data_IF_448220693485
#
_entry.id   IF_448220693485
#
_cell.length_a   1.000
_cell.length_b   1.000
_cell.length_c   1.000
_cell.angle_alpha   90.00
_cell.angle_beta   90.00
_cell.angle_gamma   90.00
#
_symmetry.space_group_name_H-M   'P 1'
#
loop_
_entity.id
_entity.type
_entity.pdbx_description
1 polymer ?
#
# COMPACT_ATOMS: atom_id res chain seq x y z
N UNK A 1 21.43 -63.97 -48.93
CA UNK A 1 22.46 -64.42 -48.11
C UNK A 1 21.53 -65.20 -46.89
N UNK A 2 20.67 -66.60 -47.44
CA UNK A 2 20.23 -67.01 -45.95
C UNK A 2 20.92 -67.58 -45.17
N UNK A 3 21.01 -67.05 -44.23
CA UNK A 3 21.94 -67.49 -42.84
C UNK A 3 20.97 -68.38 -41.98
N UNK A 4 21.03 -69.13 -41.23
CA UNK A 4 20.25 -70.35 -40.73
C UNK A 4 20.03 -69.25 -38.66
N UNK A 5 21.29 -68.65 -38.60
CA UNK A 5 21.53 -69.03 -37.47
C UNK A 5 21.70 -67.44 -37.05
N UNK A 6 21.08 -66.36 -38.14
CA UNK A 6 21.13 -64.84 -37.75
C UNK A 6 20.03 -64.33 -38.61
N UNK A 7 18.92 -63.86 -38.41
CA UNK A 7 17.83 -63.62 -39.06
C UNK A 7 17.81 -61.87 -38.76
N UNK A 8 18.15 -60.89 -40.16
CA UNK A 8 18.25 -60.09 -39.88
C UNK A 8 16.84 -59.09 -40.22
N UNK A 9 16.01 -59.93 -40.56
CA UNK A 9 14.46 -59.34 -40.78
C UNK A 9 13.99 -59.14 -39.43
N UNK A 10 13.63 -60.43 -38.24
CA UNK A 10 13.64 -60.23 -37.10
C UNK A 10 13.91 -59.26 -36.28
N UNK A 11 15.49 -59.14 -36.53
CA UNK A 11 16.44 -57.76 -35.23
C UNK A 11 16.22 -56.40 -35.64
N UNK A 12 15.20 -56.04 -37.00
CA UNK A 12 14.97 -55.04 -37.49
C UNK A 12 13.24 -54.56 -37.18
N UNK A 13 12.98 -55.85 -37.34
CA UNK A 13 11.18 -55.79 -36.51
C UNK A 13 11.44 -55.36 -35.23
N UNK A 14 12.30 -56.38 -34.63
CA UNK A 14 12.81 -56.40 -33.09
C UNK A 14 12.91 -54.58 -32.32
N UNK A 15 14.19 -54.18 -33.57
CA UNK A 15 14.32 -52.99 -33.17
C UNK A 15 13.29 -51.84 -33.56
N UNK A 16 12.44 -52.16 -34.28
CA UNK A 16 11.26 -51.18 -34.72
C UNK A 16 10.14 -50.95 -33.36
N UNK A 17 9.65 -52.52 -33.23
CA UNK A 17 9.16 -52.82 -32.05
C UNK A 17 8.98 -52.32 -30.60
N UNK A 18 10.44 -52.34 -30.43
CA UNK A 18 11.24 -51.48 -29.52
C UNK A 18 11.07 -49.69 -29.26
N UNK A 19 11.52 -49.49 -30.54
CA UNK A 19 11.12 -47.86 -30.59
C UNK A 19 9.50 -48.37 -31.10
N UNK A 20 8.48 -48.36 -31.33
CA UNK A 20 7.20 -48.45 -30.98
C UNK A 20 6.89 -48.44 -29.66
N UNK A 21 7.44 -49.62 -28.76
CA UNK A 21 7.07 -49.54 -27.45
C UNK A 21 7.53 -47.88 -26.68
N UNK A 22 8.81 -47.68 -26.82
CA UNK A 22 9.23 -46.25 -26.08
C UNK A 22 8.13 -45.58 -26.99
N UNK A 23 8.18 -45.11 -27.75
CA UNK A 23 6.88 -44.07 -28.16
C UNK A 23 5.99 -43.99 -27.78
N UNK A 24 5.16 -45.36 -27.56
CA UNK A 24 4.08 -45.39 -27.17
C UNK A 24 3.99 -45.20 -25.34
N UNK A 25 4.97 -45.04 -24.91
CA UNK A 25 5.25 -44.84 -22.95
C UNK A 25 5.26 -44.01 -23.12
N UNK A 26 5.62 -42.78 -23.98
CA UNK A 26 6.05 -41.50 -24.25
C UNK A 26 4.47 -40.43 -24.21
N UNK A 27 3.82 -41.16 -25.68
CA UNK A 27 2.09 -40.76 -25.48
C UNK A 27 1.25 -40.73 -24.47
N UNK A 28 1.45 -42.26 -23.97
CA UNK A 28 0.80 -42.65 -22.60
C UNK A 28 1.23 -41.61 -21.28
N UNK A 29 2.13 -41.03 -21.18
CA UNK A 29 2.85 -40.23 -20.28
C UNK A 29 1.99 -38.96 -20.35
N UNK A 30 2.15 -38.19 -21.68
CA UNK A 30 1.52 -37.08 -22.47
C UNK A 30 0.33 -37.07 -21.96
N UNK A 31 -0.28 -37.92 -22.21
CA UNK A 31 -1.75 -38.31 -21.77
C UNK A 31 -2.53 -38.21 -20.34
N UNK A 32 -1.39 -38.44 -20.04
CA UNK A 32 -1.55 -38.89 -18.18
C UNK A 32 -1.26 -37.41 -17.56
N UNK A 33 -0.10 -37.00 -18.14
CA UNK A 33 0.30 -35.49 -17.49
C UNK A 33 -0.25 -34.45 -18.01
N UNK A 34 -1.14 -34.63 -19.36
CA UNK A 34 -1.52 -33.82 -20.01
C UNK A 34 -0.40 -32.72 -20.43
N UNK A 35 0.59 -32.87 -19.98
CA UNK A 35 1.86 -32.03 -20.82
C UNK A 35 2.60 -32.82 -21.93
N UNK A 36 3.36 -31.98 -22.79
CA UNK A 36 4.15 -32.59 -23.76
C UNK A 36 6.06 -32.71 -22.93
N UNK A 37 6.44 -31.69 -21.86
CA UNK A 37 7.21 -31.22 -21.49
C UNK A 37 6.78 -31.79 -19.78
N UNK A 38 6.61 -32.58 -19.44
CA UNK A 38 6.57 -33.32 -17.93
C UNK A 38 7.40 -32.93 -17.14
N UNK A 39 8.78 -33.64 -17.41
CA UNK A 39 10.33 -33.37 -16.64
C UNK A 39 10.89 -32.67 -17.46
N UNK A 40 11.83 -32.42 -16.69
CA UNK A 40 13.48 -31.65 -17.36
C UNK A 40 13.97 -33.20 -17.93
N UNK A 41 13.97 -34.61 -17.90
CA UNK A 41 14.64 -35.10 -19.10
C UNK A 41 13.56 -35.46 -20.62
N UNK A 42 12.48 -34.23 -20.46
CA UNK A 42 11.86 -34.31 -22.13
C UNK A 42 12.98 -33.36 -22.81
N UNK A 43 12.64 -32.39 -21.90
CA UNK A 43 13.35 -31.22 -22.26
C UNK A 43 13.57 -30.23 -21.07
N UNK A 44 15.26 -29.76 -21.07
CA UNK A 44 15.39 -29.64 -19.90
C UNK A 44 15.29 -27.87 -19.84
N UNK A 45 15.48 -27.07 -21.09
CA UNK A 45 15.13 -25.46 -21.47
C UNK A 45 14.31 -25.40 -21.13
N UNK A 46 13.32 -25.54 -21.76
CA UNK A 46 11.87 -25.90 -21.75
C UNK A 46 11.08 -25.93 -20.37
N UNK A 47 11.55 -26.77 -19.41
CA UNK A 47 11.27 -27.35 -18.10
C UNK A 47 11.77 -26.54 -17.36
N UNK A 48 13.18 -25.71 -17.60
CA UNK A 48 13.42 -24.65 -16.53
C UNK A 48 12.75 -23.54 -16.55
N UNK A 49 12.24 -23.24 -17.89
CA UNK A 49 11.83 -21.65 -18.12
C UNK A 49 10.16 -21.76 -17.37
N UNK A 50 9.56 -22.96 -17.73
CA UNK A 50 8.40 -23.20 -17.05
C UNK A 50 7.99 -23.32 -15.98
N UNK A 51 9.00 -23.67 -15.19
CA UNK A 51 9.23 -24.20 -13.60
C UNK A 51 9.57 -22.55 -13.13
N UNK A 52 10.13 -21.98 -13.48
CA UNK A 52 10.52 -20.72 -13.44
C UNK A 52 8.87 -19.67 -13.32
N UNK A 53 8.33 -19.47 -14.32
CA UNK A 53 7.14 -19.11 -14.40
C UNK A 53 6.16 -19.50 -13.75
N UNK A 54 6.10 -20.92 -13.24
CA UNK A 54 4.88 -21.50 -12.19
C UNK A 54 5.31 -20.85 -11.16
N UNK A 55 6.97 -20.88 -10.74
CA UNK A 55 6.85 -19.75 -9.66
C UNK A 55 6.78 -18.41 -9.28
N UNK A 56 6.84 -18.18 -10.62
CA UNK A 56 6.41 -16.43 -10.48
C UNK A 56 4.76 -16.70 -10.45
N UNK A 57 4.18 -17.08 -10.77
CA UNK A 57 2.43 -17.25 -11.14
C UNK A 57 1.75 -17.81 -10.07
N UNK A 58 2.86 -18.11 -9.01
CA UNK A 58 2.53 -18.81 -7.36
C UNK A 58 2.43 -17.01 -7.10
N UNK A 59 3.86 -16.91 -7.18
CA UNK A 59 4.05 -15.51 -6.22
C UNK A 59 3.01 -14.13 -6.31
N UNK A 60 2.77 -14.61 -7.83
CA UNK A 60 1.74 -13.29 -8.27
C UNK A 60 0.15 -13.59 -7.72
N UNK A 61 -0.19 -15.04 -7.45
CA UNK A 61 -1.73 -15.05 -6.54
C UNK A 61 -1.41 -14.89 -5.22
N UNK A 62 -0.44 -14.95 -4.35
CA UNK A 62 0.10 -14.73 -3.16
C UNK A 62 -0.53 -12.96 -3.24
N UNK A 63 0.51 -12.57 -4.52
CA UNK A 63 0.28 -10.60 -4.33
C UNK A 63 -1.31 -10.56 -4.35
N UNK A 64 -1.94 -11.60 -5.59
CA UNK A 64 -3.60 -11.10 -5.02
C UNK A 64 -4.12 -11.23 -3.63
N UNK A 65 -3.67 -12.23 -3.07
CA UNK A 65 -4.73 -12.13 -2.41
C UNK A 65 -4.19 -11.20 -1.43
N UNK A 66 -3.08 -10.64 -0.98
CA UNK A 66 -2.23 -9.46 -0.42
C UNK A 66 -3.01 -8.71 -0.63
N UNK A 67 -3.52 -7.71 -1.90
CA UNK A 67 -4.14 -7.02 -2.85
C UNK A 67 -5.89 -7.00 -2.04
N UNK A 68 -5.91 -8.18 -2.33
CA UNK A 68 -7.60 -8.50 -1.65
C UNK A 68 -7.59 -8.36 -0.40
N UNK A 69 -6.91 -8.72 0.79
CA UNK A 69 -6.75 -7.95 2.03
C UNK A 69 -6.51 -7.08 2.49
N UNK A 70 -5.70 -6.01 1.45
CA UNK A 70 -5.24 -4.80 1.34
C UNK A 70 -6.81 -3.77 1.12
N UNK A 71 -7.70 -4.42 -0.16
CA UNK A 71 -8.66 -3.94 -0.58
C UNK A 71 -10.12 -3.94 0.94
N UNK A 72 -9.81 -4.96 1.76
CA UNK A 72 -11.11 -5.09 2.32
C UNK A 72 -10.53 -4.36 3.54
N UNK A 73 -9.44 -4.02 3.89
CA UNK A 73 -8.62 -3.13 5.10
C UNK A 73 -9.22 -1.63 4.56
N UNK A 74 -8.67 -1.27 3.79
CA UNK A 74 -9.28 0.19 3.61
C UNK A 74 -10.50 0.30 2.88
N UNK A 75 -11.44 -0.79 2.64
CA UNK A 75 -12.46 -0.54 2.38
C UNK A 75 -13.94 -0.28 4.04
N UNK A 76 -13.00 -0.79 4.74
CA UNK A 76 -13.35 -0.86 6.44
C UNK A 76 -13.11 0.78 6.86
N UNK A 77 -12.04 1.25 6.23
CA UNK A 77 -11.70 2.43 7.02
C UNK A 77 -12.44 3.58 6.23
N UNK A 78 -12.52 3.48 4.57
CA UNK A 78 -13.29 4.67 3.93
C UNK A 78 -14.64 4.32 4.60
N UNK A 79 -15.99 3.54 4.74
CA UNK A 79 -16.58 3.09 5.65
C UNK A 79 -16.70 3.79 6.56
N UNK A 80 -16.12 3.45 7.45
CA UNK A 80 -16.36 4.20 9.24
C UNK A 80 -15.59 5.67 8.69
N UNK A 81 -14.87 6.18 8.05
CA UNK A 81 -14.69 7.48 7.58
C UNK A 81 -15.69 8.43 7.13
N UNK A 82 -16.58 7.54 6.62
CA UNK A 82 -18.06 8.29 5.76
C UNK A 82 -18.70 8.46 7.15
N UNK A 83 -18.78 7.71 8.45
CA UNK A 83 -20.09 7.72 9.24
C UNK A 83 -19.45 8.05 9.96
N UNK A 84 -17.78 8.51 10.30
CA UNK A 84 -17.04 9.67 11.05
C UNK A 84 -17.85 11.02 10.33
N UNK A 85 -17.57 11.01 9.30
CA UNK A 85 -18.27 12.23 9.00
C UNK A 85 -19.80 13.02 9.05
N UNK A 86 -20.24 11.80 8.52
CA UNK A 86 -21.75 12.19 8.81
C UNK A 86 -22.03 12.71 10.51
N UNK A 87 -21.51 11.81 10.90
CA UNK A 87 -21.72 12.20 12.77
C UNK A 87 -21.09 13.66 12.72
N UNK A 88 -19.70 14.33 12.79
CA UNK A 88 -19.25 15.56 12.64
C UNK A 88 -20.18 16.81 12.00
N UNK A 89 -21.16 16.21 10.93
CA UNK A 89 -21.89 17.02 10.00
C UNK A 89 -23.35 16.84 11.48
N UNK A 90 -23.70 15.59 12.11
CA UNK A 90 -24.44 15.98 12.87
C UNK A 90 -24.35 16.95 14.04
N UNK A 91 -23.11 16.98 14.80
CA UNK A 91 -22.37 17.76 15.68
C UNK A 91 -22.16 19.18 15.27
N UNK A 92 -21.73 19.62 13.81
CA UNK A 92 -22.00 20.84 13.38
C UNK A 92 -23.18 21.52 13.54
N UNK A 93 -24.68 20.56 13.20
CA UNK A 93 -25.93 21.55 13.34
C UNK A 93 -26.08 21.47 14.91
N UNK A 94 -25.62 20.86 15.83
CA UNK A 94 -26.09 21.10 16.83
C UNK A 94 -25.37 22.47 17.29
N UNK A 95 -24.26 22.55 17.00
CA UNK A 95 -23.21 24.15 17.05
C UNK A 95 -24.18 24.77 16.55
N UNK A 96 -24.76 24.80 15.24
CA UNK A 96 -25.97 25.92 14.85
C UNK A 96 -26.89 25.90 16.29
N UNK A 97 -27.58 25.12 16.82
CA UNK A 97 -28.94 25.10 16.95
C UNK A 97 -28.22 25.76 18.24
N UNK A 98 -27.13 25.59 19.02
CA UNK A 98 -26.57 26.48 20.28
C UNK A 98 -26.62 27.75 19.93
N UNK A 99 -26.64 28.22 18.81
CA UNK A 99 -26.20 29.52 18.48
C UNK A 99 -27.64 30.85 18.53
N UNK A 100 -28.88 29.85 18.58
CA UNK A 100 -30.21 30.23 18.08
C UNK A 100 -30.39 31.26 19.86
N UNK A 101 -31.05 32.13 20.22
CA UNK A 101 -31.09 32.85 21.33
C UNK A 101 -32.43 31.54 22.47
N UNK A 102 -32.34 31.46 23.46
CA UNK A 102 -33.46 30.83 24.47
C UNK A 102 -33.30 29.73 24.06
N UNK A 103 -32.29 28.92 23.95
CA UNK A 103 -31.72 27.21 23.71
C UNK A 103 -31.64 26.95 24.86
N UNK A 104 -32.07 25.41 25.52
CA UNK A 104 -31.26 24.95 26.43
C UNK A 104 -29.64 24.16 25.92
N UNK A 105 -28.67 24.95 25.74
CA UNK A 105 -27.37 25.01 25.52
C UNK A 105 -26.42 23.59 26.39
N UNK A 106 -27.17 23.20 27.93
CA UNK A 106 -26.68 21.67 28.50
C UNK A 106 -27.53 21.07 27.70
N UNK A 107 -28.68 21.03 27.23
CA UNK A 107 -29.07 19.72 26.64
C UNK A 107 -28.23 19.39 25.03
N UNK A 108 -27.83 20.40 24.30
CA UNK A 108 -27.17 20.77 23.01
C UNK A 108 -25.76 19.84 23.62
N UNK A 109 -25.33 20.88 24.93
CA UNK A 109 -23.94 20.02 24.93
C UNK A 109 -23.60 18.66 25.36
N UNK A 110 -24.89 18.05 25.64
CA UNK A 110 -25.12 16.54 26.21
C UNK A 110 -25.28 15.81 24.65
N UNK A 111 -26.18 16.27 23.86
CA UNK A 111 -26.10 15.57 22.42
C UNK A 111 -24.76 15.98 21.70
N UNK A 112 -24.23 16.51 21.72
CA UNK A 112 -22.76 16.63 21.03
C UNK A 112 -21.64 15.65 21.44
N UNK A 113 -21.84 15.63 23.11
CA UNK A 113 -21.01 14.46 24.11
C UNK A 113 -21.83 13.23 23.38
N UNK A 114 -22.46 13.03 23.35
CA UNK A 114 -23.35 11.19 22.97
C UNK A 114 -22.75 11.40 21.43
N UNK A 115 -22.65 12.37 20.09
CA UNK A 115 -22.28 12.14 19.12
C UNK A 115 -21.01 11.82 18.62
N UNK A 116 -20.21 12.95 19.90
CA UNK A 116 -18.71 12.41 19.71
C UNK A 116 -18.49 10.97 20.36
N UNK A 117 -18.84 10.69 21.43
CA UNK A 117 -19.13 9.20 21.97
C UNK A 117 -19.20 8.09 20.88
N UNK A 118 -19.89 8.50 20.79
CA UNK A 118 -20.59 7.40 19.36
C UNK A 118 -19.22 7.50 17.77
N UNK A 119 -18.66 8.79 17.63
CA UNK A 119 -17.30 8.93 16.94
C UNK A 119 -16.61 8.17 16.98
N UNK A 120 -16.33 7.95 19.03
CA UNK A 120 -15.46 7.08 19.14
C UNK A 120 -15.08 5.34 19.03
N UNK A 121 -16.73 5.47 19.67
CA UNK A 121 -17.29 4.01 19.05
C UNK A 121 -16.70 3.50 17.91
N UNK A 122 -16.61 3.88 16.92
CA UNK A 122 -16.93 4.12 15.08
C UNK A 122 -15.27 3.94 14.79
N UNK A 123 -14.50 4.90 15.32
CA UNK A 123 -13.22 4.61 15.07
C UNK A 123 -12.76 3.65 15.65
N UNK A 124 -12.97 3.22 17.05
CA UNK A 124 -12.26 1.84 18.07
C UNK A 124 -12.66 0.64 16.77
N UNK A 125 -13.92 0.47 16.46
CA UNK A 125 -14.53 -0.81 15.56
C UNK A 125 -14.27 -0.76 14.20
N UNK A 126 -13.60 0.31 13.80
CA UNK A 126 -13.22 0.04 12.38
C UNK A 126 -12.16 -0.89 12.38
N UNK A 127 -11.76 -2.03 12.57
CA UNK A 127 -10.75 -2.96 12.35
C UNK A 127 -11.32 -3.99 11.52
N UNK A 128 -9.89 -4.37 10.31
CA UNK A 128 -10.45 -5.63 10.09
C UNK A 128 -8.88 -6.39 10.12
N UNK A 129 -8.73 -7.17 10.40
CA UNK A 129 -7.82 -8.45 11.36
C UNK A 129 -6.76 -8.04 12.47
N UNK A 130 -7.51 -7.17 13.29
CA UNK A 130 -7.09 -6.15 14.16
C UNK A 130 -6.33 -5.40 13.68
N UNK A 131 -6.43 -4.64 12.26
CA UNK A 131 -5.53 -3.60 11.92
C UNK A 131 -6.92 -2.31 11.63
N UNK A 132 -6.24 -1.36 12.05
CA UNK A 132 -7.17 -0.23 12.11
C UNK A 132 -6.82 0.93 11.58
N UNK A 133 -7.40 1.63 10.29
CA UNK A 133 -6.32 2.51 9.80
C UNK A 133 -7.17 3.92 9.86
N UNK A 134 -7.86 3.89 11.12
CA UNK A 134 -8.42 5.52 11.48
C UNK A 134 -7.48 5.30 13.27
N UNK A 135 -6.76 4.86 13.48
CA UNK A 135 -6.24 5.12 14.66
C UNK A 135 -4.65 4.20 14.46
N UNK A 136 -3.86 5.32 15.43
CA UNK A 136 -2.33 4.64 15.30
C UNK A 136 -1.67 5.58 14.08
N UNK A 137 -0.30 5.50 14.18
CA UNK A 137 0.25 6.59 13.38
C UNK A 137 1.06 6.11 12.06
N UNK A 138 1.80 4.25 12.62
CA UNK A 138 2.26 3.47 11.31
C UNK A 138 1.84 3.14 10.00
N UNK A 139 2.08 3.76 9.17
CA UNK A 139 1.67 3.61 7.51
C UNK A 139 1.43 1.82 7.45
N UNK A 140 0.22 1.79 6.02
CA UNK A 140 0.15 0.65 6.10
C UNK A 140 0.89 0.23 4.41
N UNK A 141 1.53 -0.71 4.60
CA UNK A 141 1.76 -1.19 3.31
C UNK A 141 1.45 -2.49 2.95
N UNK A 142 0.89 -2.36 1.46
CA UNK A 142 -0.25 -3.51 0.79
C UNK A 142 1.17 -3.99 -0.44
N UNK A 143 1.24 -4.86 -0.37
CA UNK A 143 2.30 -5.80 -1.37
C UNK A 143 1.73 -5.57 -2.36
N UNK A 144 1.98 -5.27 -3.77
CA UNK A 144 1.45 -4.34 -4.95
C UNK A 144 2.04 -5.37 -6.02
N UNK A 145 3.55 -5.94 -6.05
CA UNK A 145 4.16 -6.73 -7.13
C UNK A 145 5.53 -7.39 -6.73
N UNK A 146 6.22 -8.74 -7.65
CA UNK A 146 6.82 -9.05 -7.61
C UNK A 146 7.93 -8.69 -8.56
N UNK A 147 9.00 -7.87 -8.63
CA UNK A 147 9.61 -7.30 -9.54
C UNK A 147 10.89 -8.58 -9.47
N UNK A 148 11.37 -9.38 -10.84
CA UNK A 148 12.91 -10.00 -10.46
C UNK A 148 13.59 -9.30 -12.00
N UNK A 149 14.60 -8.84 -11.06
CA UNK A 149 15.50 -8.16 -12.42
C UNK A 149 16.19 -9.36 -13.05
N UNK A 150 17.45 -8.86 -14.31
CA UNK A 150 17.76 -9.65 -14.81
C UNK A 150 18.78 -10.98 -14.45
N UNK A 151 19.59 -9.68 -13.09
CA UNK A 151 20.74 -10.68 -12.17
C UNK A 151 19.51 -12.13 -11.53
N UNK A 152 18.26 -12.30 -11.47
CA UNK A 152 17.25 -13.14 -10.57
C UNK A 152 17.01 -12.56 -9.10
N UNK A 153 17.53 -11.51 -8.90
CA UNK A 153 17.32 -10.69 -7.77
C UNK A 153 15.96 -10.32 -7.73
N UNK A 154 14.81 -10.95 -6.72
CA UNK A 154 13.41 -10.51 -6.57
C UNK A 154 13.30 -9.54 -5.68
N UNK A 155 12.79 -8.23 -6.00
CA UNK A 155 12.33 -7.40 -5.06
C UNK A 155 10.82 -7.27 -5.06
N UNK A 156 10.09 -6.23 -3.81
CA UNK A 156 8.89 -6.15 -3.62
C UNK A 156 8.71 -4.96 -4.09
N UNK A 157 7.57 -4.83 -4.50
CA UNK A 157 6.92 -3.07 -4.58
C UNK A 157 5.63 -3.34 -3.32
N UNK A 158 5.20 -2.23 -2.74
CA UNK A 158 3.92 -1.83 -1.92
C UNK A 158 3.44 -0.66 -2.32
N UNK A 159 2.25 -0.55 -1.69
CA UNK A 159 1.09 0.55 -2.11
C UNK A 159 0.90 0.61 -0.86
N UNK A 160 1.59 1.98 -0.27
CA UNK A 160 1.42 3.09 0.93
C UNK A 160 0.06 3.08 1.34
N UNK A 161 -0.39 2.52 2.42
CA UNK A 161 -1.65 3.36 2.64
C UNK A 161 -1.31 4.28 3.92
N UNK A 162 -1.63 5.25 3.89
CA UNK A 162 -1.60 6.64 5.03
C UNK A 162 -2.53 6.27 5.60
N UNK A 163 -2.63 6.50 7.02
CA UNK A 163 -3.13 5.99 8.25
C UNK A 163 -4.01 6.90 8.41
N UNK A 164 -5.23 7.55 8.97
CA UNK A 164 -5.58 8.96 9.34
C UNK A 164 -5.62 8.58 10.79
N UNK A 165 -5.57 9.08 11.92
CA UNK A 165 -5.78 9.08 13.06
C UNK A 165 -7.16 9.91 13.50
N UNK A 166 -8.28 9.12 13.90
CA UNK A 166 -9.59 9.64 14.26
C UNK A 166 -9.64 9.55 15.66
N UNK A 167 -8.03 9.90 16.70
CA UNK A 167 -8.46 9.38 18.11
C UNK A 167 -9.07 10.70 18.76
N UNK A 168 -10.05 10.99 19.96
CA UNK A 168 -10.55 12.18 20.20
C UNK A 168 -9.51 12.21 21.06
N UNK A 169 -8.01 11.86 21.45
CA UNK A 169 -7.95 12.80 22.25
C UNK A 169 -6.37 13.60 21.82
N UNK A 170 -6.68 15.16 23.00
CA UNK A 170 -5.63 15.89 22.93
C UNK A 170 -4.08 15.53 23.16
N UNK A 171 -3.19 16.23 21.84
CA UNK A 171 -2.22 16.15 21.91
C UNK A 171 -1.60 17.01 22.69
N UNK A 172 -0.69 16.42 23.78
CA UNK A 172 -0.61 17.17 25.29
C UNK A 172 1.20 17.69 24.43
N UNK A 173 1.46 19.34 24.22
CA UNK A 173 2.58 19.27 23.71
C UNK A 173 4.05 19.51 24.85
N UNK A 174 5.17 19.01 24.58
CA UNK A 174 5.98 18.70 25.39
C UNK A 174 6.76 19.68 26.30
N UNK A 175 7.26 19.67 27.59
CA UNK A 175 8.52 20.60 28.05
C UNK A 175 9.63 20.29 28.32
N UNK A 176 10.23 19.09 27.99
CA UNK A 176 11.46 18.83 27.17
C UNK A 176 11.86 19.34 26.53
N UNK A 177 12.66 20.70 26.45
CA UNK A 177 13.30 21.11 24.72
C UNK A 177 13.96 20.20 24.20
N UNK A 178 13.91 19.94 23.19
CA UNK A 178 14.69 19.28 21.70
C UNK A 178 16.22 19.52 22.37
N UNK A 179 16.93 18.46 22.01
CA UNK A 179 18.52 18.52 22.82
C UNK A 179 19.29 19.85 21.42
N UNK A 180 19.93 20.40 21.44
CA UNK A 180 20.52 21.28 19.93
C UNK A 180 21.63 20.50 19.65
N UNK A 181 21.07 20.42 17.90
CA UNK A 181 21.75 19.29 17.24
C UNK A 181 21.28 17.78 16.85
N UNK A 182 19.74 17.35 17.60
CA UNK A 182 19.30 16.35 17.23
C UNK A 182 18.45 16.75 16.63
N UNK A 183 17.94 15.40 16.30
CA UNK A 183 16.65 15.47 15.30
C UNK A 183 15.53 15.83 15.84
N UNK A 184 14.72 16.97 14.97
CA UNK A 184 13.71 17.99 15.44
C UNK A 184 14.02 19.11 16.44
N UNK A 185 15.26 18.99 16.32
CA UNK A 185 15.95 20.61 16.95
C UNK A 185 15.41 21.48 15.75
N UNK A 186 14.77 22.50 16.43
CA UNK A 186 14.51 23.86 15.45
C UNK A 186 15.84 25.20 15.40
N UNK A 187 15.67 25.84 14.84
CA UNK A 187 16.82 26.88 14.63
C UNK A 187 16.51 27.85 13.65
N UNK A 188 16.62 28.98 14.64
CA UNK A 188 16.16 30.22 13.44
C UNK A 188 17.45 31.06 13.00
N UNK A 189 17.27 31.46 12.26
CA UNK A 189 18.35 32.62 11.42
C UNK A 189 18.52 33.50 12.34
N UNK A 190 17.21 34.54 12.57
CA UNK A 190 17.17 35.57 13.76
C UNK A 190 15.73 35.91 14.25
N UNK A 191 15.76 36.30 15.34
CA UNK A 191 14.33 36.67 16.32
C UNK A 191 13.09 37.55 15.55
N UNK A 192 13.77 38.13 14.71
CA UNK A 192 12.92 39.18 13.93
C UNK A 192 13.01 39.23 12.53
N UNK A 193 12.27 39.17 11.65
CA UNK A 193 11.80 39.40 10.56
C UNK A 193 11.27 40.58 10.33
N UNK A 194 12.54 41.26 9.56
CA UNK A 194 12.61 42.63 8.91
C UNK A 194 11.39 42.98 8.08
N UNK A 195 11.08 44.06 8.01
CA UNK A 195 10.24 44.12 6.88
C UNK A 195 10.26 43.84 5.46
N UNK A 196 9.84 43.79 4.73
CA UNK A 196 10.24 42.53 3.66
C UNK A 196 11.41 42.14 3.76
N UNK A 197 11.51 41.61 5.01
CA UNK A 197 12.49 40.63 5.65
C UNK A 197 12.02 39.28 5.27
N UNK A 198 13.28 38.07 4.63
CA UNK A 198 12.76 36.65 5.14
C UNK A 198 13.92 36.14 6.04
N UNK A 199 13.29 35.40 7.23
CA UNK A 199 14.04 34.64 8.08
C UNK A 199 13.81 33.22 7.94
N UNK A 200 14.64 31.94 8.21
CA UNK A 200 14.15 30.96 8.08
C UNK A 200 14.14 30.30 9.43
N UNK A 201 13.19 29.49 9.45
CA UNK A 201 13.33 28.00 10.17
C UNK A 201 13.77 26.92 10.34
N UNK A 202 14.59 26.19 10.33
CA UNK A 202 15.14 25.10 9.88
C UNK A 202 14.84 24.25 11.20
N UNK A 203 14.26 22.99 10.57
CA UNK A 203 13.77 21.38 11.45
C UNK A 203 15.11 20.88 10.69
N UNK A 204 15.91 20.16 11.96
CA UNK A 204 16.86 19.02 11.97
C UNK A 204 16.37 17.94 11.83
N UNK A 205 17.15 17.39 10.73
CA UNK A 205 17.20 16.11 10.76
C UNK A 205 18.28 15.40 11.69
N UNK A 206 19.28 16.03 11.96
CA UNK A 206 20.16 15.91 13.75
C UNK A 206 21.20 14.82 12.93
N UNK A 207 22.19 14.85 14.31
CA UNK A 207 23.29 13.92 14.03
C UNK A 207 23.40 13.26 15.04
N UNK A 208 22.32 13.34 16.03
CA UNK A 208 22.39 12.79 17.09
C UNK A 208 20.98 12.19 17.99
N UNK A 209 20.85 10.78 17.09
CA UNK A 209 18.98 10.70 17.74
C UNK A 209 18.53 9.24 16.68
N UNK A 210 17.56 9.08 16.90
CA UNK A 210 16.85 7.83 16.03
C UNK A 210 15.80 9.42 15.50
N UNK A 211 15.39 9.01 14.10
CA UNK A 211 14.20 9.67 13.81
C UNK A 211 13.26 10.63 14.19
N UNK A 212 12.59 11.21 14.25
CA UNK A 212 11.49 11.99 14.94
C UNK A 212 10.49 11.09 15.23
N UNK A 213 9.69 11.26 16.50
CA UNK A 213 8.99 10.25 17.37
C UNK A 213 7.40 10.61 17.21
N UNK A 214 6.41 10.26 17.47
CA UNK A 214 5.39 10.43 17.99
C UNK A 214 5.16 11.32 19.87
N UNK A 215 4.77 12.42 19.61
CA UNK A 215 4.69 13.26 20.55
C UNK A 215 5.69 14.26 20.75
N UNK A 216 7.00 14.25 19.56
CA UNK A 216 7.39 15.34 19.26
C UNK A 216 6.48 16.63 18.56
N UNK A 217 6.81 18.05 20.17
CA UNK A 217 6.44 18.86 19.59
C UNK A 217 6.95 20.27 18.55
N UNK A 218 6.38 21.33 18.23
CA UNK A 218 7.10 22.25 17.87
C UNK A 218 6.58 23.58 17.80
N UNK A 219 6.54 24.62 18.04
CA UNK A 219 5.99 25.83 18.17
C UNK A 219 6.54 26.52 16.88
N UNK A 220 5.83 27.22 16.26
CA UNK A 220 6.47 28.61 15.77
C UNK A 220 5.59 30.14 15.79
N UNK A 221 5.98 30.47 16.57
CA UNK A 221 5.84 32.42 16.73
C UNK A 221 5.78 32.75 15.95
N UNK A 222 5.01 34.00 15.44
CA UNK A 222 4.93 35.19 14.41
C UNK A 222 4.25 35.93 15.08
N UNK A 223 4.75 37.52 15.66
CA UNK A 223 4.05 38.46 15.65
C UNK A 223 4.13 38.02 17.47
N UNK A 224 2.38 37.87 18.40
CA UNK A 224 1.98 37.47 19.06
C UNK A 224 0.96 35.86 18.62
N UNK A 225 1.14 35.40 17.77
CA UNK A 225 0.54 33.98 17.44
C UNK A 225 1.47 33.25 17.59
N UNK A 226 1.21 31.70 18.19
CA UNK A 226 2.14 30.95 18.17
C UNK A 226 1.17 29.73 17.63
N UNK A 227 1.78 28.91 16.61
CA UNK A 227 1.42 27.63 15.94
C UNK A 227 2.04 26.35 16.74
N UNK A 228 1.71 25.69 16.94
CA UNK A 228 1.90 24.47 17.15
C UNK A 228 1.23 23.27 16.33
N UNK A 229 2.68 22.14 16.68
CA UNK A 229 2.60 20.86 15.91
C UNK A 229 2.86 19.68 16.62
N UNK A 230 2.63 18.85 17.10
CA UNK A 230 2.84 17.11 17.32
C UNK A 230 3.07 16.60 16.45
N UNK A 231 3.89 15.91 16.36
CA UNK A 231 4.69 14.91 15.68
C UNK A 231 3.88 13.66 15.61
N UNK A 232 3.66 12.82 14.56
CA UNK A 232 2.97 11.63 14.75
C UNK A 232 4.08 10.20 14.59
N UNK A 233 3.79 8.79 15.21
CA UNK A 233 4.33 7.98 14.57
C UNK A 233 4.75 7.97 12.93
N UNK A 234 5.48 8.13 12.27
CA UNK A 234 6.35 7.98 11.04
C UNK A 234 6.53 9.48 10.59
N UNK A 235 6.17 10.71 11.01
CA UNK A 235 6.26 11.88 10.30
C UNK A 235 7.79 11.95 10.40
N UNK A 236 8.25 12.82 9.41
CA UNK A 236 9.93 12.90 9.07
C UNK A 236 9.63 14.38 9.33
N UNK A 237 11.34 15.12 9.20
CA UNK A 237 11.21 16.72 9.25
C UNK A 237 10.61 17.18 7.91
N UNK A 238 10.38 16.47 7.11
CA UNK A 238 9.69 17.00 5.91
C UNK A 238 8.32 17.11 5.83
N UNK A 239 7.61 15.73 6.81
CA UNK A 239 5.70 16.26 7.12
C UNK A 239 5.83 17.19 8.06
N UNK A 240 6.80 17.19 9.00
CA UNK A 240 6.81 18.45 9.95
C UNK A 240 6.81 19.35 10.04
N UNK A 241 8.01 19.89 8.84
CA UNK A 241 7.49 21.12 8.11
C UNK A 241 6.64 21.72 7.21
N UNK A 242 6.19 21.30 6.77
CA UNK A 242 5.18 21.04 5.83
C UNK A 242 3.94 21.27 6.57
N UNK A 243 3.42 20.57 7.61
CA UNK A 243 2.55 20.86 8.91
C UNK A 243 2.37 21.90 9.64
N UNK A 244 3.52 22.16 10.03
CA UNK A 244 3.74 23.11 10.44
C UNK A 244 3.20 24.81 10.02
N UNK A 245 3.75 24.19 8.51
CA UNK A 245 3.60 25.98 7.48
C UNK A 245 1.55 25.75 7.30
N UNK A 246 1.29 24.48 7.07
CA UNK A 246 -0.18 24.26 6.94
C UNK A 246 -1.12 24.42 8.18
N UNK A 247 -0.70 24.50 8.93
CA UNK A 247 -1.29 24.86 10.37
C UNK A 247 -1.38 25.74 10.69
N UNK A 248 0.16 26.69 10.01
CA UNK A 248 0.20 28.64 9.82
C UNK A 248 -0.56 29.13 9.02
N UNK A 249 -0.54 28.64 8.21
CA UNK A 249 -1.55 29.01 7.08
C UNK A 249 -2.72 29.50 6.85
N UNK A 250 -3.45 28.16 7.78
CA UNK A 250 -4.46 27.64 8.43
C UNK A 250 -5.43 28.58 9.39
N UNK A 251 -4.58 28.76 10.58
CA UNK A 251 -4.34 29.54 11.44
C UNK A 251 -4.40 31.17 10.89
N UNK A 252 -3.68 31.93 9.89
CA UNK A 252 -4.04 32.75 10.06
C UNK A 252 -5.33 33.23 8.55
N UNK A 253 -5.40 32.37 7.96
CA UNK A 253 -6.66 32.77 7.43
C UNK A 253 -8.23 32.28 8.10
N UNK A 254 -8.17 31.84 9.28
CA UNK A 254 -9.03 31.74 10.00
C UNK A 254 -9.09 33.24 11.23
N UNK A 255 -8.22 33.87 11.53
CA UNK A 255 -7.74 35.23 12.00
C UNK A 255 -8.59 36.07 10.93
N UNK A 256 -8.02 36.17 9.91
CA UNK A 256 -8.16 36.81 8.86
C UNK A 256 -9.93 36.49 8.29
N UNK A 257 -10.40 35.79 8.80
CA UNK A 257 -12.28 35.19 8.92
C UNK A 257 -13.01 36.39 9.84
N UNK A 258 -12.31 36.44 10.85
CA UNK A 258 -12.63 36.53 12.13
C UNK A 258 -12.55 37.98 12.36
N UNK A 259 -11.32 38.49 12.09
CA UNK A 259 -10.98 40.16 11.94
C UNK A 259 -10.15 40.20 10.72
N UNK A 260 -10.35 41.25 9.52
CA UNK A 260 -9.54 41.40 8.60
C UNK A 260 -8.82 42.47 9.32
N UNK A 261 -7.22 42.14 8.82
CA UNK A 261 -6.15 42.46 8.97
C UNK A 261 -5.37 42.30 10.63
N UNK A 262 -6.10 41.30 10.80
CA UNK A 262 -5.47 40.71 12.71
C UNK A 262 -4.11 39.94 12.21
N UNK A 263 -4.18 38.69 11.16
CA UNK A 263 -3.28 37.71 10.91
C UNK A 263 -2.16 38.58 10.47
N UNK A 264 -0.30 38.48 11.06
CA UNK A 264 0.49 38.87 10.40
C UNK A 264 0.55 38.70 9.02
N UNK A 265 0.98 39.64 8.36
CA UNK A 265 1.11 39.88 6.95
C UNK A 265 2.87 38.85 6.28
N UNK A 266 2.64 37.52 6.05
CA UNK A 266 3.68 37.05 5.99
C UNK A 266 3.11 35.63 4.53
N UNK A 267 4.33 35.33 3.77
CA UNK A 267 4.31 34.66 3.06
C UNK A 267 5.26 33.27 3.68
N UNK A 268 4.97 32.25 3.45
CA UNK A 268 5.74 31.02 4.05
C UNK A 268 6.14 30.50 2.57
N UNK A 269 7.40 29.78 2.31
CA UNK A 269 7.78 28.76 1.60
C UNK A 269 8.40 27.87 2.10
N UNK A 270 8.46 26.55 1.88
CA UNK A 270 8.79 25.20 2.38
C UNK A 270 10.18 24.08 1.39
N UNK A 271 11.22 24.38 1.91
CA UNK A 271 12.17 23.52 0.84
C UNK A 271 12.41 22.27 1.55
N UNK A 272 12.18 21.57 1.07
CA UNK A 272 12.33 20.04 1.90
C UNK A 272 13.65 19.21 1.28
N UNK A 273 14.30 18.29 2.62
CA UNK A 273 15.59 17.46 2.12
C UNK A 273 14.96 16.54 0.72
N UNK A 274 15.53 16.37 -0.02
CA UNK A 274 15.49 15.18 -0.90
C UNK A 274 15.90 13.68 -0.19
N UNK A 275 16.12 13.86 0.95
CA UNK A 275 16.72 12.52 2.30
C UNK A 275 15.89 13.25 3.25
N UNK A 276 14.32 12.70 4.07
CA UNK A 276 14.34 13.47 4.88
C UNK A 276 15.24 12.54 6.43
N UNK A 277 15.89 12.01 6.07
CA UNK A 277 16.92 11.03 7.33
C UNK A 277 18.22 11.66 7.33
N UNK A 278 18.59 12.40 6.65
CA UNK A 278 20.03 13.06 6.55
C UNK A 278 19.85 14.41 6.21
N UNK A 279 19.06 15.27 5.22
CA UNK A 279 18.89 16.26 5.26
C UNK A 279 17.50 17.71 5.93
N UNK A 280 18.00 18.69 6.61
CA UNK A 280 17.30 19.49 7.29
C UNK A 280 15.98 19.92 6.09
N UNK A 281 14.94 20.27 6.92
CA UNK A 281 13.86 20.93 6.22
C UNK A 281 13.73 22.46 6.87
N UNK A 282 13.44 23.18 5.74
CA UNK A 282 13.81 24.87 6.15
C UNK A 282 12.26 25.21 5.26
N UNK A 283 12.31 25.88 6.59
CA UNK A 283 10.48 26.94 6.58
C UNK A 283 11.51 28.29 6.00
N UNK A 284 11.37 28.76 4.95
CA UNK A 284 11.14 30.30 5.20
C UNK A 284 9.84 30.98 5.24
N UNK A 285 9.87 32.11 6.29
CA UNK A 285 9.03 33.13 6.51
C UNK A 285 9.34 34.58 6.02
N UNK A 286 8.51 35.52 4.65
CA UNK A 286 8.79 36.24 4.44
C UNK A 286 8.16 37.46 4.74
N UNK A 287 8.27 38.50 5.58
CA UNK A 287 7.45 39.75 6.08
C UNK A 287 6.71 40.76 5.16
N UNK A 288 5.68 40.39 4.52
CA UNK A 288 5.28 41.88 3.24
C UNK A 288 4.83 42.85 4.09
N UNK A 289 4.70 42.93 5.47
CA UNK A 289 4.31 43.89 6.37
C UNK A 289 5.01 45.09 6.67
N UNK A 290 4.99 46.17 6.75
CA UNK A 290 5.78 47.47 6.79
C UNK A 290 6.44 47.84 8.45
N UNK A 291 5.92 46.73 9.18
CA UNK A 291 6.87 46.85 10.27
C UNK A 291 7.71 45.59 10.53
N UNK A 292 8.56 45.58 11.29
CA UNK A 292 9.46 43.81 11.95
C UNK A 292 8.37 43.62 12.72
N UNK A 293 8.50 41.75 12.26
CA UNK A 293 7.26 41.00 13.04
C UNK A 293 8.47 40.15 13.79
N UNK A 294 8.07 39.67 15.36
CA UNK A 294 8.71 38.73 16.16
C UNK A 294 8.99 37.20 15.65
N UNK A 295 9.87 36.92 15.18
CA UNK A 295 9.59 35.36 15.00
C UNK A 295 10.14 34.52 16.13
N UNK A 296 9.85 33.24 16.60
CA UNK A 296 10.67 32.80 17.15
C UNK A 296 10.15 31.06 17.44
N UNK A 297 10.63 30.16 17.90
CA UNK A 297 10.12 28.44 17.26
C UNK A 297 10.87 28.35 18.47
N UNK A 298 10.34 26.84 19.41
CA UNK A 298 11.06 26.02 19.92
C UNK A 298 10.40 24.58 19.86
N UNK A 299 11.36 23.49 20.11
CA UNK A 299 11.03 22.12 20.01
C UNK A 299 10.85 21.39 21.06
N UNK A 300 10.27 20.31 21.59
CA UNK A 300 9.92 19.02 22.32
C UNK A 300 9.80 18.15 22.44
N UNK A 301 10.48 17.13 23.15
CA UNK A 301 10.70 16.04 23.27
C UNK A 301 9.68 14.87 23.90
N UNK A 302 8.77 15.55 24.82
CA UNK A 302 8.14 14.18 25.55
C UNK A 302 6.75 14.60 25.36
N UNK A 303 6.04 15.43 24.65
CA UNK A 303 4.59 15.66 24.72
C UNK A 303 3.86 14.38 23.68
N UNK A 304 2.59 14.54 23.74
CA UNK A 304 1.99 12.83 23.78
C UNK A 304 1.06 13.29 22.04
N UNK A 305 1.31 12.82 21.31
CA UNK A 305 -0.02 12.51 20.08
C UNK A 305 -1.05 12.73 20.55
N UNK A 306 -1.58 13.52 19.21
CA UNK A 306 -2.82 13.33 19.54
C UNK A 306 -3.66 13.14 18.56
N UNK A 307 -4.98 12.56 18.75
CA UNK A 307 -5.56 12.57 17.14
C UNK A 307 -6.39 13.97 16.55
N UNK A 308 -6.55 13.87 14.86
CA UNK A 308 -7.00 15.04 14.50
C UNK A 308 -8.46 15.05 14.39
N UNK A 309 -8.96 14.30 15.67
CA UNK A 309 -10.35 14.39 16.04
C UNK A 309 -9.81 14.98 17.75
N UNK A 310 -9.05 15.38 18.45
CA UNK A 310 -9.05 15.52 19.59
C UNK A 310 -9.28 17.06 20.26
N UNK A 311 -9.69 17.87 19.36
CA UNK A 311 -10.13 19.27 19.57
C UNK A 311 -12.07 18.89 19.40
N UNK A 312 -12.66 17.97 19.18
CA UNK A 312 -13.88 17.38 19.65
C UNK A 312 -13.95 17.20 21.32
N UNK A 313 -12.97 16.69 22.07
CA UNK A 313 -13.44 17.06 23.22
C UNK A 313 -13.65 18.68 24.20
N UNK A 314 -12.83 19.55 23.46
CA UNK A 314 -13.05 21.01 23.97
C UNK A 314 -13.80 21.58 23.32
N UNK A 315 -14.78 21.05 22.84
CA UNK A 315 -15.93 21.88 22.35
C UNK A 315 -17.04 21.91 23.58
N UNK A 316 -17.03 23.24 23.60
CA UNK A 316 -17.74 23.76 24.84
C UNK A 316 -19.14 24.89 23.97
N UNK A 317 -20.30 24.41 23.66
CA UNK A 317 -21.61 25.52 23.56
C UNK A 317 -22.54 25.94 24.42
N UNK A 318 -21.78 25.21 25.98
CA UNK A 318 -22.59 25.74 27.52
C UNK A 318 -22.31 27.31 27.60
N UNK A 319 -22.31 28.28 26.87
CA UNK A 319 -21.41 29.18 26.91
C UNK A 319 -22.35 30.46 26.37
N UNK A 320 -22.55 31.65 26.74
CA UNK A 320 -23.16 33.00 26.09
C UNK A 320 -22.17 33.45 25.34
N UNK A 321 -20.56 33.34 25.48
CA UNK A 321 -19.52 33.71 24.23
C UNK A 321 -20.07 33.48 22.75
N UNK A 322 -20.47 34.31 22.42
CA UNK A 322 -20.76 34.00 20.76
C UNK A 322 -19.79 33.27 19.89
N UNK A 323 -18.00 34.45 20.35
CA UNK A 323 -16.84 33.80 20.04
C UNK A 323 -16.55 32.52 20.25
N UNK A 324 -16.60 32.08 21.26
CA UNK A 324 -16.69 30.61 21.43
C UNK A 324 -17.11 29.40 20.83
N UNK A 325 -18.62 29.91 20.55
CA UNK A 325 -19.64 29.17 19.73
C UNK A 325 -19.18 29.15 18.65
N UNK A 326 -18.63 30.76 17.68
CA UNK A 326 -17.99 30.46 16.16
C UNK A 326 -16.53 29.68 16.48
N UNK A 327 -15.65 29.85 16.92
CA UNK A 327 -15.16 28.47 16.78
C UNK A 327 -15.22 27.50 17.04
N UNK A 328 -15.96 26.73 18.13
CA UNK A 328 -16.30 25.58 17.47
C UNK A 328 -17.05 25.29 16.31
N UNK A 329 -17.62 25.99 15.55
CA UNK A 329 -17.81 26.00 14.73
C UNK A 329 -17.13 25.90 13.44
N UNK A 330 -15.73 26.65 13.57
CA UNK A 330 -14.79 26.56 12.96
C UNK A 330 -14.04 24.78 12.98
N UNK A 331 -13.92 24.82 14.33
CA UNK A 331 -13.43 23.34 14.64
C UNK A 331 -13.77 22.28 14.02
N UNK A 332 -15.05 22.04 13.89
CA UNK A 332 -15.96 20.97 13.53
C UNK A 332 -15.49 21.57 11.92
N UNK A 333 -15.42 22.49 11.23
CA UNK A 333 -15.64 21.90 10.07
C UNK A 333 -14.41 22.00 9.17
N UNK A 334 -13.20 22.47 9.99
CA UNK A 334 -12.20 21.52 9.97
C UNK A 334 -12.00 20.27 9.99
N UNK A 335 -12.67 19.28 11.25
CA UNK A 335 -12.58 17.99 11.41
C UNK A 335 -13.55 17.51 10.04
N UNK A 336 -14.44 18.16 9.73
CA UNK A 336 -14.92 17.51 8.53
C UNK A 336 -14.20 17.38 7.57
N UNK A 337 -13.63 18.58 7.29
CA UNK A 337 -12.48 18.98 5.81
C UNK A 337 -11.41 17.49 6.08
N UNK A 338 -10.56 17.68 7.23
CA UNK A 338 -9.58 16.27 7.64
C UNK A 338 -10.16 15.33 7.23
N UNK A 339 -11.56 15.02 7.75
CA UNK A 339 -12.05 13.33 7.62
C UNK A 339 -12.70 13.25 6.07
N UNK A 340 -12.90 14.17 4.87
CA UNK A 340 -12.54 13.95 4.10
C UNK A 340 -11.91 14.18 3.17
N UNK A 341 -10.83 14.86 3.17
CA UNK A 341 -9.38 14.28 2.60
C UNK A 341 -9.51 13.02 2.94
N UNK A 342 -8.88 12.71 4.45
CA UNK A 342 -8.78 11.36 4.20
C UNK A 342 -9.68 9.88 3.93
N UNK A 343 -10.69 10.41 3.66
CA UNK A 343 -11.72 9.46 2.74
C UNK A 343 -11.66 9.25 1.77
N UNK A 344 -11.14 10.54 0.88
CA UNK A 344 -10.70 11.03 -0.60
C UNK A 344 -9.64 9.98 -1.11
N UNK A 345 -8.15 10.04 -0.01
CA UNK A 345 -7.14 9.40 0.14
C UNK A 345 -7.56 8.12 -0.05
N UNK A 346 -8.33 7.50 0.48
CA UNK A 346 -8.68 6.04 0.81
C UNK A 346 -9.53 5.63 -0.16
N UNK A 347 -10.14 6.18 -1.01
CA UNK A 347 -10.95 5.89 -2.08
C UNK A 347 -9.92 5.60 -2.97
N UNK A 348 -8.90 7.10 -3.26
CA UNK A 348 -8.15 6.98 -3.95
C UNK A 348 -6.91 5.57 -4.27
N UNK A 349 -6.39 5.17 -3.31
CA UNK A 349 -5.89 3.43 -2.46
C UNK A 349 -6.62 2.77 -2.95
N UNK A 350 -7.80 2.83 -2.95
CA UNK A 350 -9.15 1.61 -3.37
C UNK A 350 -8.61 1.44 -4.81
N UNK A 351 -8.86 2.25 -5.71
CA UNK A 351 -9.00 2.99 -6.67
C UNK A 351 -6.89 1.94 -7.34
N UNK A 352 -6.62 2.13 -7.08
CA UNK A 352 -4.79 2.14 -7.33
C UNK A 352 -5.16 0.16 -7.00
N UNK A 353 -5.10 -0.33 -5.73
CA UNK A 353 -5.16 -1.66 -5.33
C UNK A 353 -6.05 -2.25 -6.53
N UNK A 354 -7.38 -1.85 -6.93
CA UNK A 354 -8.24 -2.63 -7.79
C UNK A 354 -7.29 -2.67 -9.41
N UNK A 355 -7.17 -1.37 -9.68
CA UNK A 355 -6.31 -1.50 -10.94
C UNK A 355 -4.96 -2.39 -11.00
N UNK A 356 -3.98 -3.03 -10.17
CA UNK A 356 -2.84 -3.36 -9.82
C UNK A 356 -3.38 -4.91 -9.38
N UNK A 357 -4.69 -4.83 -9.02
CA UNK A 357 -5.52 -6.69 -8.54
C UNK A 357 -5.28 -6.75 -9.88
N UNK A 358 -6.14 -6.45 -11.00
CA UNK A 358 -6.41 -6.39 -12.42
C UNK A 358 -5.20 -6.78 -13.22
N UNK A 359 -4.18 -5.97 -13.20
CA UNK A 359 -2.98 -6.13 -14.08
C UNK A 359 -2.62 -7.54 -13.45
N UNK A 360 -2.40 -7.63 -12.05
CA UNK A 360 -1.93 -8.90 -11.86
C UNK A 360 -2.42 -10.37 -12.51
N UNK A 361 -3.58 -10.09 -12.24
CA UNK A 361 -4.91 -10.80 -12.33
C UNK A 361 -4.12 -11.38 -14.02
N UNK A 362 -4.12 -10.19 -14.64
CA UNK A 362 -4.32 -10.08 -16.11
C UNK A 362 -2.49 -11.35 -16.42
N UNK A 363 -1.71 -10.48 -15.68
CA UNK A 363 -0.60 -10.94 -15.91
C UNK A 363 -0.12 -12.66 -15.37
N UNK A 364 -1.11 -13.04 -14.43
CA UNK A 364 -0.89 -14.59 -14.19
C UNK A 364 -1.57 -15.19 -15.12
N UNK A 365 -2.72 -14.75 -16.27
CA UNK A 365 -3.56 -15.52 -16.91
C UNK A 365 -2.60 -15.48 -18.88
N UNK A 366 -1.61 -14.28 -18.64
CA UNK A 366 -0.85 -14.54 -19.61
C UNK A 366 0.37 -15.11 -19.57
N UNK A 367 0.92 -15.59 -18.20
CA UNK A 367 1.90 -16.61 -17.66
C UNK A 367 1.50 -17.65 -17.63
N UNK A 368 0.22 -18.14 -17.27
CA UNK A 368 -0.22 -19.33 -17.45
C UNK A 368 -0.99 -19.96 -18.87
N UNK A 369 -1.13 -19.45 -19.55
CA UNK A 369 -1.32 -19.54 -21.33
C UNK A 369 0.01 -19.73 -22.45
N UNK A 370 1.22 -19.09 -21.64
CA UNK A 370 2.49 -18.99 -22.04
C UNK A 370 3.31 -20.54 -21.73
N UNK A 371 3.00 -20.81 -20.14
CA UNK A 371 3.41 -22.32 -19.31
C UNK A 371 2.71 -22.89 -20.52
N UNK A 372 1.19 -23.28 -20.33
CA UNK A 372 0.67 -23.61 -21.23
C UNK A 372 0.99 -24.37 -22.80
N UNK A 373 1.42 -23.10 -23.50
CA UNK A 373 1.93 -23.03 -24.70
C UNK A 373 3.38 -23.86 -24.83
N UNK A 374 4.54 -23.43 -23.57
CA UNK A 374 5.50 -24.06 -23.49
C UNK A 374 5.52 -26.16 -23.38
N UNK A 375 4.62 -26.56 -22.10
CA UNK A 375 4.38 -27.35 -21.42
C UNK A 375 3.37 -28.56 -22.08
N UNK A 376 2.42 -27.95 -22.73
CA UNK A 376 1.20 -28.92 -22.70
C UNK A 376 0.77 -29.65 -24.02
N UNK A 377 0.43 -30.76 -23.72
CA UNK A 377 -0.01 -31.69 -25.14
C UNK A 377 -1.01 -31.29 -25.86
N UNK A 378 -1.36 -31.49 -26.92
CA UNK A 378 -2.47 -31.67 -27.73
C UNK A 378 -3.12 -33.09 -27.56
N UNK A 379 -3.78 -32.92 -26.77
CA UNK A 379 -4.55 -34.24 -25.95
C UNK A 379 -5.53 -35.53 -27.30
N UNK A 380 -5.99 -34.52 -28.41
CA UNK A 380 -6.50 -34.87 -29.70
C UNK A 380 -5.55 -35.50 -30.11
N UNK A 381 -4.22 -35.24 -30.32
CA UNK A 381 -3.31 -35.22 -31.74
C UNK A 381 -2.42 -36.78 -30.76
N UNK A 382 -2.64 -36.31 -29.32
CA UNK A 382 -1.46 -37.70 -28.39
C UNK A 382 -2.30 -39.06 -28.66
N UNK A 383 -3.74 -38.46 -28.91
CA UNK A 383 -4.99 -40.00 -28.75
C UNK A 383 -4.93 -39.88 -30.41
N UNK A 384 -4.88 -39.64 -31.36
CA UNK A 384 -4.96 -40.23 -32.60
C UNK A 384 -2.98 -41.06 -32.68
N UNK A 385 -2.48 -40.73 -31.90
CA UNK A 385 -1.01 -40.62 -32.06
C UNK A 385 -0.65 -42.19 -31.20
N UNK A 386 -1.93 -42.12 -30.30
CA UNK A 386 -1.78 -43.30 -29.40
C UNK A 386 -2.18 -44.53 -30.08
N UNK A 387 -3.70 -44.13 -30.79
CA UNK A 387 -4.42 -45.00 -31.60
C UNK A 387 -3.38 -45.61 -32.77
N UNK A 388 -3.03 -45.46 -33.08
CA UNK A 388 -1.70 -44.86 -34.55
C UNK A 388 -0.44 -46.43 -33.71
N UNK A 389 -0.39 -45.89 -33.14
CA UNK A 389 1.24 -46.49 -32.51
C UNK A 389 0.76 -48.08 -31.52
N UNK A 390 -0.46 -48.24 -31.26
CA UNK A 390 -1.31 -49.00 -31.10
C UNK A 390 -1.49 -50.25 -32.25
N UNK A 391 -1.67 -49.84 -33.64
CA UNK A 391 -1.91 -50.68 -34.36
C UNK A 391 -0.71 -50.84 -35.27
N UNK A 392 0.19 -49.96 -34.97
CA UNK A 392 1.36 -50.20 -35.32
C UNK A 392 2.18 -51.26 -34.18
N UNK A 393 1.75 -51.19 -32.98
CA UNK A 393 2.76 -52.52 -32.27
C UNK A 393 1.96 -54.24 -32.50
N UNK A 394 0.85 -53.73 -32.80
CA UNK A 394 -0.08 -55.19 -33.53
C UNK A 394 0.34 -55.63 -34.37
N UNK A 395 0.94 -54.82 -35.93
CA UNK A 395 1.70 -55.26 -37.08
C UNK A 395 3.08 -55.50 -36.76
N UNK A 396 3.52 -55.09 -36.17
CA UNK A 396 5.05 -55.49 -35.83
C UNK A 396 5.09 -56.68 -35.13
N UNK A 397 4.26 -56.88 -33.95
CA UNK A 397 3.88 -58.17 -33.57
C UNK A 397 3.66 -59.52 -34.64
N UNK A 398 2.91 -58.93 -35.43
CA UNK A 398 2.40 -59.91 -36.66
C UNK A 398 3.95 -59.98 -37.93
N UNK A 399 4.54 -59.12 -38.32
CA UNK A 399 5.95 -58.77 -38.80
C UNK A 399 6.89 -59.96 -37.94
N UNK A 400 6.89 -59.63 -37.04
CA UNK A 400 7.82 -60.26 -36.29
C UNK A 400 7.58 -61.80 -36.36
N UNK A 401 6.41 -62.16 -36.40
CA UNK A 401 5.80 -63.26 -35.72
C UNK A 401 6.19 -64.11 -36.98
N UNK A 402 5.72 -63.16 -38.61
CA UNK A 402 6.08 -63.71 -39.96
C UNK A 402 7.79 -63.73 -40.15
N UNK A 403 8.79 -63.04 -39.77
CA UNK A 403 9.71 -63.15 -40.12
C UNK A 403 10.89 -63.93 -39.40
N UNK A 404 10.03 -64.72 -38.28
CA UNK A 404 10.93 -65.47 -37.03
C UNK A 404 10.18 -66.73 -37.99
N UNK A 405 8.77 -67.07 -38.76
CA UNK A 405 8.71 -68.28 -39.43
C UNK A 405 9.87 -68.45 -40.99
N UNK A 406 10.25 -67.48 -41.60
CA UNK A 406 10.91 -67.19 -42.38
C UNK A 406 12.33 -68.67 -42.53
N UNK A 407 12.81 -68.67 -41.69
CA UNK A 407 13.97 -69.82 -41.41
C UNK A 407 13.00 -71.33 -41.36
N UNK A 408 12.49 -71.25 -40.74
CA UNK A 408 11.07 -72.68 -41.33
C UNK A 408 10.87 -73.14 -42.53
N UNK A 409 10.59 -72.37 -43.51
CA UNK A 409 10.40 -72.69 -44.65
C UNK A 409 12.03 -72.79 -45.98
N UNK A 410 12.62 -72.33 -45.38
CA UNK A 410 14.24 -72.67 -45.53
C UNK A 410 14.55 -74.35 -45.43
N UNK A 411 13.95 -75.17 -43.99
CA UNK A 411 14.46 -75.79 -43.55
C UNK A 411 12.91 -77.17 -44.00
N UNK A 412 12.08 -76.76 -44.90
CA UNK A 412 11.07 -77.38 -45.47
C UNK A 412 11.91 -77.99 -47.11
N UNK A 413 12.96 -77.05 -47.31
CA UNK A 413 13.62 -77.12 -48.52
C UNK A 413 15.04 -78.63 -48.56
N UNK A 414 15.19 -78.88 -47.89
CA UNK A 414 16.16 -80.03 -46.60
C UNK A 414 14.99 -80.99 -46.52
N UNK A 415 14.16 -81.21 -46.30
CA UNK A 415 12.92 -82.53 -46.14
C UNK A 415 12.78 -83.34 -47.48
#
# INVERSE_FOLDING_TARGET
MSSINFNQSAQVALMTLNKVNTDLFKIQDQISTGKRVATARDNAAVWAISAVMESDVMGFRQITDSLNLGLSTVEVGRAASEQVTNLLKEIKAEIVSAKEQNVDRKAIQRDIAALRDQVGSIVDAAQFNGLNLLKGGADVEVLSSLDRDASGTVSTASIAVKRADFRQVEGTFGTTAVAANAVGDTTISAGTIAAAGTETLTIEAGTLGTNIQAGYSFDMTIGSETVEYIAREGDTVNDVAEKLVEAAEKRFAEMEAVSPGSAPDVDFTVTLGTDPETQDAVISVTNNGGAGVAFTSDSFSDGVSGGDLGRLVGIDVDTTDETAINQALLDVEDMIQTVIDATASFGSVQNRIDIQNNFVTSLIGSLEAGVAGLTDANLEEASAQLQALQVQQQLNIQALSIANSAPSALLALFR
#
